data_IF_295180250964
#
_entry.id   IF_295180250964
#
_cell.length_a   1.000
_cell.length_b   1.000
_cell.length_c   1.000
_cell.angle_alpha   90.00
_cell.angle_beta   90.00
_cell.angle_gamma   90.00
#
_symmetry.space_group_name_H-M   'P 1'
#
loop_
_entity.id
_entity.type
_entity.pdbx_description
1 polymer ?
#
# COMPACT_ATOMS: atom_id res chain seq x y z
N UNK A 1 -22.81 -26.28 13.05
CA UNK A 1 -22.06 -25.74 12.05
C UNK A 1 -21.86 -24.99 10.78
N UNK A 2 -21.99 -23.30 11.29
CA UNK A 2 -22.34 -22.60 9.41
C UNK A 2 -20.45 -22.29 9.19
N UNK A 3 -20.49 -23.01 7.91
CA UNK A 3 -19.36 -22.39 7.38
C UNK A 3 -19.41 -20.54 6.68
N UNK A 4 -18.24 -20.51 8.14
CA UNK A 4 -18.16 -19.11 7.21
C UNK A 4 -17.81 -19.20 6.17
N UNK A 5 -18.22 -18.26 4.67
CA UNK A 5 -17.24 -18.24 3.94
C UNK A 5 -16.28 -17.35 4.15
N UNK A 6 -14.82 -17.88 4.14
CA UNK A 6 -13.72 -16.78 3.84
C UNK A 6 -13.43 -16.51 2.47
N UNK A 7 -14.39 -15.72 2.22
CA UNK A 7 -13.74 -15.08 1.00
C UNK A 7 -14.20 -13.75 1.56
N UNK A 8 -13.09 -13.17 1.41
CA UNK A 8 -12.98 -11.52 2.27
C UNK A 8 -11.83 -11.37 1.09
N UNK A 9 -13.08 -10.56 0.23
CA UNK A 9 -12.29 -9.81 -0.68
C UNK A 9 -12.92 -8.35 -0.19
N UNK A 10 -12.61 -8.06 1.20
CA UNK A 10 -12.69 -7.03 1.94
C UNK A 10 -11.28 -6.44 1.49
N UNK A 11 -11.48 -5.40 0.77
CA UNK A 11 -10.33 -4.31 0.70
C UNK A 11 -10.85 -3.46 2.10
N UNK A 12 -10.16 -3.76 2.73
CA UNK A 12 -10.86 -2.81 4.42
C UNK A 12 -10.09 -1.34 4.21
N UNK A 13 -10.76 -0.25 4.41
CA UNK A 13 -10.74 1.22 4.33
C UNK A 13 -10.44 1.70 5.17
N UNK A 14 -9.00 0.70 5.63
CA UNK A 14 -8.62 1.06 7.00
C UNK A 14 -6.97 0.86 6.53
N UNK A 15 -6.68 1.45 7.61
CA UNK A 15 -4.55 1.86 7.44
C UNK A 15 -3.84 -0.07 7.28
N UNK A 16 -4.61 -0.72 8.20
CA UNK A 16 -3.91 -2.17 8.09
C UNK A 16 -4.44 -2.76 6.68
N UNK A 17 -5.72 -2.57 6.14
CA UNK A 17 -5.88 -2.97 4.87
C UNK A 17 -4.98 -2.37 3.49
N UNK A 18 -4.84 -1.03 3.70
CA UNK A 18 -3.96 -0.68 2.74
C UNK A 18 -2.49 -0.98 2.94
N UNK A 19 -1.83 -1.26 4.38
CA UNK A 19 -0.51 -2.03 4.50
C UNK A 19 -0.39 -3.08 3.69
N UNK A 20 -1.61 -3.75 3.81
CA UNK A 20 -1.36 -5.24 3.16
C UNK A 20 -1.31 -5.09 1.76
N UNK A 21 -2.13 -4.78 1.28
CA UNK A 21 -1.98 -4.23 -0.44
C UNK A 21 -0.77 -3.11 -0.81
N UNK A 22 -0.43 -2.52 0.15
CA UNK A 22 1.45 -1.87 -0.39
C UNK A 22 2.31 -2.54 -0.35
N UNK A 23 2.56 -3.44 0.61
CA UNK A 23 3.79 -4.07 0.67
C UNK A 23 3.90 -4.81 -0.87
N UNK A 24 3.06 -5.86 -1.27
CA UNK A 24 3.17 -6.15 -2.67
C UNK A 24 2.86 -5.12 -3.86
N UNK A 25 2.66 -4.01 -4.10
CA UNK A 25 2.89 -3.09 -4.63
C UNK A 25 4.12 -2.38 -4.42
N UNK A 26 4.60 -2.04 -3.57
CA UNK A 26 6.21 -1.89 -3.57
C UNK A 26 7.44 -2.97 -4.29
N UNK A 27 6.77 -4.46 -3.83
CA UNK A 27 7.70 -5.22 -4.36
C UNK A 27 7.44 -5.39 -6.15
N UNK A 28 6.41 -5.27 -6.57
CA UNK A 28 6.70 -5.07 -8.10
C UNK A 28 6.49 -3.67 -8.52
N UNK A 29 6.65 -2.44 -7.84
CA UNK A 29 7.10 -1.37 -8.51
C UNK A 29 8.59 -1.63 -8.35
N UNK A 30 9.66 -2.08 -7.15
CA UNK A 30 11.06 -2.14 -7.16
C UNK A 30 11.17 -3.84 -8.11
N UNK A 31 10.67 -4.19 -8.67
CA UNK A 31 10.96 -5.36 -9.11
C UNK A 31 11.11 -4.76 -10.91
N UNK A 32 9.64 -3.90 -11.22
CA UNK A 32 9.81 -3.63 -12.70
C UNK A 32 11.06 -2.14 -12.81
N UNK A 33 11.65 -1.96 -11.71
CA UNK A 33 12.86 -1.08 -11.89
C UNK A 33 12.19 0.86 -11.86
N UNK A 34 11.13 0.36 -11.44
CA UNK A 34 10.08 1.95 -11.63
C UNK A 34 10.75 3.11 -10.11
N UNK A 35 11.08 1.99 -9.31
CA UNK A 35 11.55 3.08 -7.60
C UNK A 35 13.33 3.01 -7.71
N UNK A 36 13.99 2.36 -8.74
CA UNK A 36 14.90 2.89 -9.60
C UNK A 36 15.46 4.17 -8.99
N UNK A 37 16.63 4.42 -8.41
CA UNK A 37 17.15 6.27 -8.83
C UNK A 37 16.11 7.16 -8.22
N UNK A 38 14.85 6.61 -7.61
CA UNK A 38 14.28 7.48 -7.06
C UNK A 38 14.25 7.70 -5.48
N UNK A 39 14.40 8.88 -4.91
CA UNK A 39 13.99 9.16 -3.27
C UNK A 39 12.87 8.47 -3.22
N UNK A 40 13.13 8.00 -1.45
CA UNK A 40 12.16 7.54 -0.68
C UNK A 40 10.88 7.94 -0.91
N UNK A 41 10.34 9.40 -0.88
CA UNK A 41 9.16 10.17 -0.97
C UNK A 41 8.71 9.76 -2.17
N UNK A 42 9.05 9.89 -2.88
CA UNK A 42 8.90 9.95 -4.82
C UNK A 42 8.47 8.37 -5.10
N UNK A 43 9.00 7.25 -4.51
CA UNK A 43 9.15 6.13 -4.49
C UNK A 43 7.27 5.86 -3.56
N UNK A 44 7.21 6.31 -2.70
CA UNK A 44 5.70 6.66 -2.00
C UNK A 44 4.63 6.66 -2.71
N UNK A 45 4.82 8.14 -3.43
CA UNK A 45 3.84 8.89 -4.28
C UNK A 45 3.62 7.74 -5.31
N UNK A 46 4.80 7.06 -6.21
CA UNK A 46 4.57 6.23 -7.56
C UNK A 46 3.73 5.15 -7.35
N UNK A 47 3.98 4.25 -5.33
CA UNK A 47 3.32 3.33 -5.24
C UNK A 47 1.70 3.36 -4.72
N UNK A 48 1.46 4.49 -4.05
CA UNK A 48 0.30 5.38 -3.60
C UNK A 48 -0.65 5.55 -4.85
N UNK A 49 0.01 6.20 -5.87
CA UNK A 49 -0.65 6.75 -6.99
C UNK A 49 -1.09 5.00 -7.91
N UNK A 50 -0.10 3.86 -7.92
CA UNK A 50 -0.75 2.92 -8.31
C UNK A 50 -2.12 2.50 -7.50
N UNK A 51 -2.27 2.67 -6.18
CA UNK A 51 -3.06 2.02 -5.46
C UNK A 51 -4.02 3.25 -4.71
N UNK A 52 -4.05 4.53 -6.02
CA UNK A 52 -5.33 5.57 -6.02
C UNK A 52 -6.60 5.04 -5.85
N UNK A 53 -6.77 3.90 -6.34
CA UNK A 53 -8.18 3.02 -6.50
C UNK A 53 -8.50 2.34 -4.95
N UNK A 54 -7.49 2.00 -4.63
CA UNK A 54 -8.02 1.79 -3.00
C UNK A 54 -9.04 2.77 -1.72
N UNK A 55 -10.19 2.51 -1.45
CA UNK A 55 -10.57 3.46 -0.92
C UNK A 55 -10.21 3.92 0.57
N UNK A 56 -9.09 3.33 0.82
CA UNK A 56 -8.53 4.15 1.93
C UNK A 56 -7.53 5.66 1.82
N UNK A 57 -7.02 5.26 -0.16
CA UNK A 57 -6.45 6.44 -0.59
C UNK A 57 -7.50 7.20 -0.74
N UNK A 58 -8.60 6.64 -1.25
CA UNK A 58 -9.75 7.84 -1.90
C UNK A 58 -9.93 8.79 -0.53
N UNK A 59 -10.62 7.99 0.55
CA UNK A 59 -11.24 8.94 2.22
C UNK A 59 -9.21 9.53 2.75
N UNK A 60 -8.39 8.49 2.76
CA UNK A 60 -7.59 9.57 3.77
C UNK A 60 -6.18 9.31 3.05
N UNK A 61 -5.97 10.46 2.16
CA UNK A 61 -4.96 10.03 1.12
C UNK A 61 -3.38 10.59 2.12
N UNK A 62 -3.59 11.39 2.87
CA UNK A 62 -2.67 12.21 4.04
C UNK A 62 -2.33 11.04 5.15
N UNK A 63 -3.28 10.03 5.46
CA UNK A 63 -2.73 9.18 6.14
C UNK A 63 -2.59 7.92 5.69
N UNK A 64 -2.73 7.54 4.11
CA UNK A 64 -2.22 6.61 3.39
C UNK A 64 -0.71 6.90 2.96
N UNK A 65 -0.29 8.00 2.98
CA UNK A 65 0.69 8.39 2.78
C UNK A 65 2.12 8.22 3.89
N UNK A 66 1.60 8.48 5.37
CA UNK A 66 1.72 7.90 6.75
C UNK A 66 2.31 6.77 6.68
N UNK A 67 0.95 6.28 6.50
CA UNK A 67 1.41 4.51 6.49
C UNK A 67 2.63 4.37 5.52
N UNK A 68 2.74 4.41 4.18
CA UNK A 68 2.72 3.98 2.94
C UNK A 68 4.99 4.48 3.31
N UNK A 69 5.03 5.47 4.25
CA UNK A 69 6.19 6.38 4.49
C UNK A 69 6.86 5.28 5.63
N UNK A 70 5.76 4.74 6.71
CA UNK A 70 6.00 4.01 8.12
C UNK A 70 6.76 2.77 7.23
N UNK A 71 5.45 2.01 6.33
CA UNK A 71 6.32 1.08 5.96
C UNK A 71 7.57 0.86 5.28
N UNK A 72 7.48 1.40 4.76
CA UNK A 72 9.37 1.92 4.15
C UNK A 72 10.01 1.98 4.43
N UNK A 73 9.73 2.54 5.65
CA UNK A 73 11.22 2.85 6.72
C UNK A 73 11.11 1.23 7.97
N UNK A 74 10.06 0.25 7.75
CA UNK A 74 10.12 -0.53 8.29
C UNK A 74 11.05 -1.93 7.57
N UNK A 75 11.00 -1.51 6.21
CA UNK A 75 11.48 -2.55 5.03
C UNK A 75 12.75 -2.18 4.78
N UNK A 76 13.28 -1.07 4.83
CA UNK A 76 14.69 -0.41 4.97
C UNK A 76 15.51 -0.72 5.78
N UNK A 77 15.30 -1.24 7.05
CA UNK A 77 15.62 -1.59 8.06
C UNK A 77 16.31 -3.06 8.51
#
# INVERSE_FOLDING_TARGET
MIPVPIHDDRHFNNADGFAMVFDPAWKECLKRGELEEKSVDEKIETVIRCLHDHPFVQSEPEQARQVARFRVRLLEL
#
